data_IF_626026933006
#
_entry.id   IF_626026933006
#
_cell.length_a   1.000
_cell.length_b   1.000
_cell.length_c   1.000
_cell.angle_alpha   90.00
_cell.angle_beta   90.00
_cell.angle_gamma   90.00
#
_symmetry.space_group_name_H-M   'P 1'
#
loop_
_entity.id
_entity.type
_entity.pdbx_description
1 polymer ?
#
# COMPACT_ATOMS: atom_id res chain seq x y z
N UNK A 1 75.46 -4.95 15.89
CA UNK A 1 74.43 -5.99 15.05
C UNK A 1 73.90 -5.24 13.84
N UNK A 2 74.55 -5.31 12.83
CA UNK A 2 73.83 -5.08 11.68
C UNK A 2 72.74 -6.14 11.25
N UNK A 3 71.32 -5.81 11.06
CA UNK A 3 70.58 -6.74 9.82
C UNK A 3 69.91 -6.22 8.86
N UNK A 4 69.89 -7.48 7.93
CA UNK A 4 70.18 -6.70 6.68
C UNK A 4 68.57 -7.20 5.66
N UNK A 5 68.68 -6.02 5.27
CA UNK A 5 67.70 -5.90 3.61
C UNK A 5 66.78 -6.81 3.76
N UNK A 6 65.76 -6.19 2.72
CA UNK A 6 65.28 -6.33 1.86
C UNK A 6 64.17 -5.26 1.30
N UNK A 7 63.78 -4.88 -0.13
CA UNK A 7 63.42 -3.72 -1.37
C UNK A 7 61.99 -4.00 -1.20
N UNK A 8 61.12 -3.46 -2.39
CA UNK A 8 60.56 -3.81 -2.98
C UNK A 8 58.47 -3.75 -2.36
N UNK A 9 57.80 -2.74 -3.05
CA UNK A 9 57.46 -2.04 -3.79
C UNK A 9 55.96 -1.61 -3.73
N UNK A 10 56.32 -0.46 -4.54
CA UNK A 10 55.05 0.39 -4.76
C UNK A 10 54.04 -0.49 -5.58
N UNK A 11 52.82 -0.62 -4.88
CA UNK A 11 51.49 -1.28 -6.11
C UNK A 11 50.56 -0.24 -5.43
N UNK A 12 49.95 0.80 -6.36
CA UNK A 12 48.79 1.89 -6.12
C UNK A 12 47.40 1.19 -6.72
N UNK A 13 46.61 0.94 -5.88
CA UNK A 13 45.49 0.11 -6.63
C UNK A 13 44.11 0.88 -6.03
N UNK A 14 43.65 1.85 -6.42
CA UNK A 14 42.49 2.55 -6.12
C UNK A 14 41.51 1.79 -7.21
N UNK A 15 41.10 1.18 -6.76
CA UNK A 15 39.65 0.97 -7.52
C UNK A 15 38.27 1.40 -7.07
N UNK A 16 38.46 2.52 -8.18
CA UNK A 16 37.06 3.34 -8.30
C UNK A 16 35.90 2.70 -8.78
N UNK A 17 35.17 1.72 -7.62
CA UNK A 17 33.81 0.92 -7.97
C UNK A 17 32.95 2.06 -8.27
N UNK A 18 33.27 2.38 -9.54
CA UNK A 18 32.08 3.03 -10.28
C UNK A 18 30.79 2.19 -10.53
N UNK A 19 29.84 2.27 -9.34
CA UNK A 19 28.93 1.43 -9.42
C UNK A 19 27.51 2.04 -9.86
N UNK A 20 27.80 2.50 -11.40
CA UNK A 20 26.45 2.50 -12.06
C UNK A 20 25.06 1.78 -11.71
N UNK A 21 24.49 2.59 -10.55
CA UNK A 21 23.44 2.13 -10.63
C UNK A 21 22.16 2.28 -11.42
N UNK A 22 22.00 1.42 -12.70
CA UNK A 22 20.88 1.59 -13.26
C UNK A 22 19.62 1.62 -12.73
N UNK A 23 19.15 3.23 -12.55
CA UNK A 23 17.70 3.31 -12.14
C UNK A 23 16.91 2.50 -12.85
N UNK A 24 16.46 1.20 -12.09
CA UNK A 24 14.93 0.14 -12.11
C UNK A 24 14.40 1.68 -11.88
N UNK A 25 13.43 2.41 -13.17
CA UNK A 25 12.03 3.37 -12.18
C UNK A 25 11.47 2.16 -11.23
N UNK A 26 11.61 2.58 -9.81
CA UNK A 26 11.31 2.64 -8.53
C UNK A 26 9.95 2.86 -8.41
N UNK A 27 8.55 2.12 -9.18
CA UNK A 27 7.39 1.78 -8.50
C UNK A 27 7.21 1.83 -7.45
N UNK A 28 7.33 3.17 -6.68
CA UNK A 28 7.26 3.30 -5.19
C UNK A 28 5.62 3.15 -4.40
N UNK A 29 5.78 1.82 -3.94
CA UNK A 29 4.78 1.89 -2.95
C UNK A 29 4.42 2.67 -1.96
N UNK A 30 3.00 2.87 -1.24
CA UNK A 30 2.77 4.15 -0.59
C UNK A 30 1.90 3.33 0.64
N UNK A 31 1.84 3.52 2.09
CA UNK A 31 1.17 2.74 3.05
C UNK A 31 -0.24 3.25 2.53
N UNK A 32 -1.30 2.93 2.99
CA UNK A 32 -2.83 4.44 2.88
C UNK A 32 -3.28 3.75 4.52
N UNK A 33 -3.73 4.82 4.65
CA UNK A 33 -4.20 4.95 6.23
C UNK A 33 -5.54 4.94 6.20
N UNK A 34 -6.06 4.09 6.86
CA UNK A 34 -7.88 4.13 6.91
C UNK A 34 -8.02 5.56 7.62
N UNK A 35 -9.51 6.11 6.83
CA UNK A 35 -10.03 7.36 7.20
C UNK A 35 -11.07 7.43 7.74
N UNK A 36 -12.22 6.27 7.37
CA UNK A 36 -13.42 5.92 7.82
C UNK A 36 -13.87 4.40 7.13
N UNK A 37 -14.98 4.21 7.89
CA UNK A 37 -15.63 3.14 7.32
C UNK A 37 -17.38 3.40 7.12
N UNK A 38 -17.58 3.77 6.07
CA UNK A 38 -18.75 4.59 5.38
C UNK A 38 -20.09 3.35 5.63
N UNK A 39 -21.25 3.70 5.84
CA UNK A 39 -22.36 2.66 5.67
C UNK A 39 -22.82 2.67 4.43
N UNK A 40 -23.35 1.82 3.76
CA UNK A 40 -24.47 1.70 3.11
C UNK A 40 -25.94 2.30 3.45
N UNK A 41 -25.71 3.51 2.70
CA UNK A 41 -27.24 4.04 3.26
C UNK A 41 -28.21 3.59 1.88
N UNK A 42 -29.30 3.46 2.27
CA UNK A 42 -30.30 3.27 1.26
C UNK A 42 -31.27 4.36 1.32
N UNK A 43 -31.10 5.33 0.07
CA UNK A 43 -32.15 5.94 0.00
C UNK A 43 -33.55 5.12 -0.76
N UNK A 44 -34.86 5.60 -0.05
CA UNK A 44 -35.61 4.89 -0.06
C UNK A 44 -36.33 6.11 -1.15
N UNK A 45 -35.66 6.60 -2.41
CA UNK A 45 -36.88 7.96 -3.37
C UNK A 45 -38.12 7.18 -3.94
N UNK A 46 -38.89 7.79 -4.01
CA UNK A 46 -40.35 7.37 -4.93
C UNK A 46 -39.95 6.47 -6.05
N UNK A 47 -39.41 5.59 -6.49
CA UNK A 47 -39.14 4.95 -7.74
C UNK A 47 -37.84 3.97 -7.93
N UNK A 48 -37.06 4.43 -7.48
CA UNK A 48 -35.78 3.60 -7.41
C UNK A 48 -35.51 3.31 -5.96
N UNK A 49 -34.97 2.26 -5.70
CA UNK A 49 -33.94 1.83 -4.45
C UNK A 49 -32.63 2.10 -5.23
N UNK A 50 -31.73 2.56 -4.93
CA UNK A 50 -30.59 3.22 -4.79
C UNK A 50 -30.08 2.76 -3.77
N UNK A 51 -28.97 1.33 -3.58
CA UNK A 51 -28.24 0.87 -2.62
C UNK A 51 -27.35 1.28 -2.69
N UNK A 52 -26.35 2.25 -2.35
CA UNK A 52 -25.24 3.23 -1.83
C UNK A 52 -24.59 1.78 -1.04
N UNK A 53 -23.38 1.17 -2.03
CA UNK A 53 -22.60 0.22 -1.15
C UNK A 53 -21.90 1.21 0.30
N UNK A 54 -21.74 0.68 1.02
CA UNK A 54 -20.73 0.71 2.25
C UNK A 54 -19.33 0.91 2.01
N UNK A 55 -18.51 1.64 2.68
CA UNK A 55 -17.12 2.05 1.97
C UNK A 55 -15.99 1.67 2.89
N UNK A 56 -14.84 1.77 2.61
CA UNK A 56 -14.00 2.33 3.50
C UNK A 56 -12.98 3.07 2.47
N UNK A 57 -12.79 4.26 3.09
CA UNK A 57 -12.36 5.22 2.32
C UNK A 57 -10.73 5.17 3.33
N UNK A 58 -9.67 5.56 2.41
CA UNK A 58 -7.84 5.55 2.61
C UNK A 58 -7.67 6.80 1.94
N UNK A 59 -6.68 7.42 2.88
CA UNK A 59 -5.67 8.36 1.83
C UNK A 59 -4.43 7.63 1.42
N UNK A 60 -3.93 7.58 0.66
CA UNK A 60 -2.59 6.85 0.04
C UNK A 60 -1.26 8.04 -0.94
N UNK A 61 -0.18 8.13 0.16
CA UNK A 61 0.55 9.31 -0.50
C UNK A 61 0.24 10.27 0.04
N UNK A 62 -0.32 10.23 1.11
CA UNK A 62 -1.04 11.95 1.09
C UNK A 62 -1.88 13.16 0.67
N UNK A 63 -2.15 12.32 -0.41
CA UNK A 63 -3.16 13.36 -1.19
C UNK A 63 -4.44 13.35 -1.46
N UNK A 64 -5.06 11.61 -1.55
CA UNK A 64 -6.08 11.27 -2.08
C UNK A 64 -6.69 10.60 -1.50
N UNK A 65 -7.63 10.89 -1.11
CA UNK A 65 -9.12 9.86 -0.46
C UNK A 65 -9.75 8.74 -1.40
N UNK A 66 -9.42 7.34 -1.10
CA UNK A 66 -10.13 6.54 -2.00
C UNK A 66 -10.65 5.96 -1.65
N UNK A 67 -11.68 5.39 -2.00
CA UNK A 67 -13.03 4.62 -1.18
C UNK A 67 -13.04 3.10 -2.60
N UNK A 68 -13.03 2.07 -1.44
CA UNK A 68 -12.88 0.73 -1.34
C UNK A 68 -14.38 0.40 -0.85
N UNK A 69 -15.34 -0.47 -2.00
CA UNK A 69 -16.30 -0.86 -1.51
C UNK A 69 -16.23 -2.38 -0.40
N UNK A 70 -17.35 -2.28 0.83
CA UNK A 70 -17.35 -3.48 1.27
C UNK A 70 -17.22 -4.67 1.17
N UNK A 71 -17.61 -5.07 -0.50
CA UNK A 71 -17.94 -5.82 -1.46
C UNK A 71 -16.45 -6.35 -1.58
N UNK A 72 -15.71 -5.76 -2.24
CA UNK A 72 -14.10 -5.41 -2.19
C UNK A 72 -12.83 -6.52 -1.35
N UNK A 73 -13.09 -6.18 -0.19
CA UNK A 73 -13.03 -6.76 1.27
C UNK A 73 -13.60 -7.99 1.64
N UNK A 74 -14.88 -8.33 1.16
CA UNK A 74 -15.47 -9.22 1.76
C UNK A 74 -14.95 -10.46 0.75
N UNK A 75 -14.93 -10.04 -0.99
CA UNK A 75 -15.10 -11.33 -1.73
C UNK A 75 -12.88 -11.38 -1.75
N UNK A 76 -12.66 -10.26 -1.67
CA UNK A 76 -10.74 -11.06 -2.08
C UNK A 76 -9.89 -11.15 -0.83
N UNK A 77 -10.96 -10.41 0.38
CA UNK A 77 -9.75 -10.61 1.68
C UNK A 77 -11.03 -11.41 2.89
N UNK A 78 -11.59 -11.51 2.87
CA UNK A 78 -12.97 -12.43 3.36
C UNK A 78 -12.85 -12.00 5.12
N UNK A 79 -13.10 -10.41 4.66
CA UNK A 79 -13.47 -9.29 5.90
C UNK A 79 -14.72 -8.76 5.59
N UNK A 80 -15.33 -8.94 6.29
CA UNK A 80 -16.56 -7.49 6.54
C UNK A 80 -16.20 -6.40 7.22
N UNK A 81 -15.93 -5.08 6.27
CA UNK A 81 -15.71 -3.98 7.02
C UNK A 81 -16.88 -3.48 8.41
N UNK A 82 -17.76 -3.80 7.78
CA UNK A 82 -19.18 -3.15 8.64
C UNK A 82 -19.41 -4.07 9.87
N UNK A 83 -18.73 -5.22 10.30
CA UNK A 83 -18.05 -5.67 11.55
C UNK A 83 -17.29 -4.27 12.55
N UNK A 84 -16.65 -3.56 12.03
CA UNK A 84 -15.80 -2.75 12.23
C UNK A 84 -15.85 -1.01 12.41
N UNK A 85 -17.40 -0.64 12.15
CA UNK A 85 -17.52 0.56 12.14
C UNK A 85 -17.68 1.48 13.37
N UNK A 86 -17.54 1.20 14.35
CA UNK A 86 -17.57 1.27 15.94
C UNK A 86 -16.18 1.19 16.85
N UNK A 87 -15.58 0.67 15.63
CA UNK A 87 -13.85 0.11 15.88
C UNK A 87 -12.96 0.00 15.22
N UNK A 88 -12.82 1.50 14.28
CA UNK A 88 -11.83 1.43 13.20
C UNK A 88 -9.65 1.01 13.49
N UNK A 89 -9.69 1.22 14.88
CA UNK A 89 -8.68 0.34 14.94
C UNK A 89 -8.62 -0.55 15.11
N UNK A 90 -9.81 -1.45 15.60
CA UNK A 90 -9.54 -2.71 15.51
C UNK A 90 -9.30 -3.19 14.00
N UNK A 91 -9.95 -2.83 12.77
CA UNK A 91 -9.72 -3.08 11.35
C UNK A 91 -8.33 -2.58 11.34
N UNK A 92 -7.54 -1.80 11.28
CA UNK A 92 -6.82 -1.19 11.08
C UNK A 92 -5.93 -2.38 11.71
N UNK A 93 -5.81 -2.86 12.71
CA UNK A 93 -4.99 -4.25 12.88
C UNK A 93 -5.69 -5.30 12.17
N UNK A 94 -6.48 -5.57 11.21
CA UNK A 94 -6.90 -6.78 10.23
C UNK A 94 -5.97 -6.54 8.82
N UNK A 95 -5.99 -5.40 8.37
CA UNK A 95 -6.07 -4.75 7.26
C UNK A 95 -4.85 -3.72 7.01
N UNK A 96 -3.91 -3.96 5.97
CA UNK A 96 -3.22 -3.34 5.48
C UNK A 96 -2.69 -3.06 3.86
N UNK A 97 -3.20 -1.56 3.46
CA UNK A 97 -3.34 -1.52 2.00
C UNK A 97 -2.04 -0.93 2.13
N UNK A 98 -1.77 -0.81 0.61
CA UNK A 98 -0.35 0.08 -0.52
C UNK A 98 -1.02 0.24 -1.46
N UNK A 99 -0.70 1.27 -2.09
CA UNK A 99 -1.01 1.96 -3.65
C UNK A 99 0.62 2.00 -4.67
N UNK A 100 0.47 1.71 -5.39
CA UNK A 100 1.63 2.62 -6.56
C UNK A 100 1.66 4.19 -6.34
N UNK A 101 2.36 4.62 -6.37
CA UNK A 101 2.41 6.56 -6.41
C UNK A 101 2.01 6.60 -7.99
N UNK A 102 2.51 5.88 -9.48
CA UNK A 102 2.32 6.31 -10.14
C UNK A 102 1.50 5.19 -10.88
N UNK A 103 1.14 4.22 -10.68
CA UNK A 103 -0.32 3.60 -11.32
C UNK A 103 -1.16 4.24 -11.90
N UNK A 104 -1.55 3.90 -13.06
CA UNK A 104 -2.58 4.48 -14.14
C UNK A 104 -3.90 3.46 -13.47
N UNK A 105 -3.48 2.32 -12.26
CA UNK A 105 -4.85 1.61 -11.74
C UNK A 105 -4.85 2.10 -10.83
N UNK A 106 -7.02 2.31 -10.79
CA UNK A 106 -7.31 1.91 -9.64
C UNK A 106 -7.80 1.08 -8.92
N UNK A 107 -6.74 0.42 -8.34
CA UNK A 107 -5.94 -0.29 -7.46
C UNK A 107 -5.17 -0.01 -6.07
N UNK A 108 -5.49 -1.02 -5.17
CA UNK A 108 -4.60 -1.24 -3.58
C UNK A 108 -4.56 -2.38 -3.49
N UNK A 109 -3.14 -2.39 -3.52
CA UNK A 109 -2.58 -4.09 -2.82
C UNK A 109 -3.03 -4.13 -1.46
N UNK A 110 -3.98 -4.96 -1.11
CA UNK A 110 -4.42 -5.42 0.59
C UNK A 110 -3.59 -6.52 1.35
N UNK A 111 -3.77 -6.83 2.45
CA UNK A 111 -3.11 -7.78 2.79
C UNK A 111 -4.70 -7.85 4.41
N UNK A 112 -4.45 -8.90 4.57
CA UNK A 112 -5.21 -9.37 6.06
C UNK A 112 -3.86 -10.05 6.79
N UNK A 113 -3.87 -8.80 8.08
CA UNK A 113 -2.97 -8.99 9.35
C UNK A 113 -2.05 -10.00 8.62
N UNK A 114 -2.04 -10.72 9.25
CA UNK A 114 -0.30 -11.42 9.39
C UNK A 114 -0.38 -12.36 8.09
N UNK A 115 -1.30 -12.11 7.35
CA UNK A 115 -0.78 -12.96 6.14
C UNK A 115 0.61 -12.07 5.16
N UNK A 116 1.04 -13.21 4.35
CA UNK A 116 1.79 -11.98 3.12
C UNK A 116 1.39 -11.98 2.04
N UNK A 117 0.05 -12.98 1.81
CA UNK A 117 -0.99 -12.80 0.50
C UNK A 117 -0.96 -11.39 0.54
N UNK A 118 -0.74 -10.69 -1.09
CA UNK A 118 -1.55 -9.01 -1.07
C UNK A 118 -2.67 -9.65 -2.47
N UNK A 119 -3.70 -9.15 -2.44
CA UNK A 119 -4.76 -8.95 -3.18
C UNK A 119 -5.06 -7.45 -3.53
N UNK A 120 -4.96 -7.50 -4.95
CA UNK A 120 -5.83 -6.31 -5.70
C UNK A 120 -6.96 -5.75 -5.37
N UNK A 121 -7.72 -4.60 -4.50
CA UNK A 121 -9.09 -4.45 -4.32
C UNK A 121 -9.20 -3.07 -5.30
N UNK A 122 -10.14 -3.08 -6.18
CA UNK A 122 -10.85 -1.66 -6.70
C UNK A 122 -11.17 -0.65 -6.07
N UNK A 123 -10.21 0.70 -6.29
CA UNK A 123 -11.15 1.79 -5.58
C UNK A 123 -11.81 2.87 -6.76
N UNK A 124 -12.62 3.28 -6.16
CA UNK A 124 -12.97 5.15 -6.80
C UNK A 124 -12.22 6.05 -5.84
N UNK A 125 -11.40 7.21 -6.78
CA UNK A 125 -11.39 8.33 -5.81
C UNK A 125 -12.61 8.87 -5.21
N UNK A 126 -12.98 9.85 -4.21
CA UNK A 126 -13.71 10.07 -3.34
C UNK A 126 -13.75 11.82 -4.56
N UNK A 127 -15.20 11.96 -5.14
CA UNK A 127 -15.52 13.32 -5.71
C UNK A 127 -15.39 14.62 -5.17
#
# INVERSE_FOLDING_TARGET
MLKSIKSIGIFTLAIALATSLVACGENKLEACRILEIENAEVEVDLGDVDVERGEVEMICGGEKVVDVTWGEFRQKLGIDPGRYQNNLKAFEQQVSCLKEDRSSNNVVFCRRGNSNEMVSLNFSYDD
#
